data_IF_714663071428
#
_entry.id   IF_714663071428
#
_cell.length_a   1.000
_cell.length_b   1.000
_cell.length_c   1.000
_cell.angle_alpha   90.00
_cell.angle_beta   90.00
_cell.angle_gamma   90.00
#
_symmetry.space_group_name_H-M   'P 1'
#
loop_
_entity.id
_entity.type
_entity.pdbx_description
1 polymer ?
#
# COMPACT_ATOMS: atom_id res chain seq x y z
N UNK A 1 13.72 -1.79 1.57
CA UNK A 1 12.32 -1.14 1.07
C UNK A 1 12.62 -0.82 -0.26
N UNK A 2 11.24 -1.29 -1.18
CA UNK A 2 11.23 -0.55 -2.18
C UNK A 2 10.04 0.58 -2.61
N UNK A 3 10.21 1.68 -1.70
CA UNK A 3 9.58 3.11 -2.35
C UNK A 3 9.98 3.71 -3.43
N UNK A 4 8.41 3.77 -4.24
CA UNK A 4 8.64 4.44 -4.98
C UNK A 4 7.99 5.77 -4.95
N UNK A 5 8.24 6.98 -5.46
CA UNK A 5 7.47 7.82 -5.29
C UNK A 5 7.03 8.84 -6.99
N UNK A 6 6.20 9.68 -6.96
CA UNK A 6 6.20 10.13 -8.07
C UNK A 6 4.44 10.19 -8.76
N UNK A 7 3.74 10.76 -9.39
CA UNK A 7 2.18 11.23 -9.96
C UNK A 7 2.09 9.83 -11.00
N UNK A 8 2.78 9.31 -11.93
CA UNK A 8 2.26 8.89 -13.17
C UNK A 8 2.21 7.23 -12.16
N UNK A 9 1.22 6.96 -11.62
CA UNK A 9 1.02 5.24 -11.18
C UNK A 9 -0.05 4.15 -11.93
N UNK A 10 0.15 3.14 -12.18
CA UNK A 10 -0.81 2.50 -12.95
C UNK A 10 -2.04 2.66 -11.97
N UNK A 11 -3.13 2.49 -13.04
CA UNK A 11 -4.68 2.75 -12.48
C UNK A 11 -5.02 1.75 -11.09
N UNK A 12 -4.28 0.60 -11.09
CA UNK A 12 -4.91 -0.12 -9.81
C UNK A 12 -4.42 0.45 -8.43
N UNK A 13 -3.07 1.19 -8.72
CA UNK A 13 -2.88 1.83 -7.59
C UNK A 13 -3.37 3.37 -7.24
N UNK A 14 -4.37 3.63 -8.31
CA UNK A 14 -4.95 4.73 -7.96
C UNK A 14 -6.32 4.90 -7.68
N UNK A 15 -7.24 3.78 -8.52
CA UNK A 15 -8.60 3.22 -8.41
C UNK A 15 -8.27 1.37 -7.83
N UNK A 16 -9.10 1.38 -6.65
CA UNK A 16 -9.28 0.01 -6.06
C UNK A 16 -10.91 -0.98 -7.28
N UNK A 17 -11.69 -1.74 -6.39
CA UNK A 17 -13.07 -1.46 -7.30
C UNK A 17 -14.10 -1.10 -7.05
N UNK A 18 -13.73 0.25 -6.68
CA UNK A 18 -14.85 1.38 -6.11
C UNK A 18 -14.44 2.84 -7.40
N UNK A 19 -16.25 3.23 -7.08
CA UNK A 19 -15.73 4.71 -8.48
C UNK A 19 -14.74 5.93 -7.76
N UNK A 20 -14.58 5.47 -6.63
CA UNK A 20 -13.22 6.85 -6.06
C UNK A 20 -11.64 6.06 -6.88
N UNK A 21 -11.58 8.12 -7.17
CA UNK A 21 -9.68 7.85 -7.48
C UNK A 21 -9.12 8.78 -6.36
N UNK A 22 -7.64 8.18 -6.19
CA UNK A 22 -6.87 9.07 -5.56
C UNK A 22 -5.43 8.57 -6.07
N UNK A 23 -4.49 10.00 -6.01
CA UNK A 23 -3.18 9.25 -6.55
C UNK A 23 -2.55 9.63 -5.65
N UNK A 24 -1.74 8.62 -5.23
CA UNK A 24 -0.71 8.47 -3.94
C UNK A 24 0.47 9.02 -3.93
N UNK A 25 1.18 9.82 -3.15
CA UNK A 25 2.33 9.93 -3.42
C UNK A 25 3.40 9.16 -3.50
N UNK A 26 2.92 8.05 -2.95
CA UNK A 26 4.18 6.98 -3.00
C UNK A 26 3.10 5.73 -2.87
N UNK A 27 4.35 4.44 -3.12
CA UNK A 27 3.94 3.37 -2.99
C UNK A 27 4.89 2.35 -2.83
N UNK A 28 4.68 2.03 -1.31
CA UNK A 28 5.59 0.74 -1.21
C UNK A 28 5.41 -0.69 -1.26
N UNK A 29 6.14 -1.47 -1.93
CA UNK A 29 6.08 -2.83 -1.74
C UNK A 29 7.16 -3.59 -0.73
N UNK A 30 6.85 -3.42 0.65
CA UNK A 30 8.04 -4.35 1.32
C UNK A 30 8.21 -5.99 1.29
N UNK A 31 9.13 -7.01 1.65
CA UNK A 31 9.49 -7.70 1.68
C UNK A 31 9.75 -8.22 3.32
N UNK A 32 9.78 -7.33 3.61
CA UNK A 32 9.85 -7.87 5.35
C UNK A 32 9.27 -6.37 6.73
N UNK A 33 8.57 -7.20 7.81
CA UNK A 33 8.06 -6.41 8.57
C UNK A 33 8.54 -5.07 9.09
N UNK A 34 9.95 -5.11 8.86
CA UNK A 34 10.63 -3.94 9.28
C UNK A 34 10.72 -2.65 7.79
N UNK A 35 10.53 -3.22 6.92
CA UNK A 35 10.19 -2.64 5.52
C UNK A 35 9.10 -1.69 5.91
N UNK A 36 8.13 -2.50 6.28
CA UNK A 36 6.52 -1.85 6.73
C UNK A 36 6.58 -0.23 7.82
N UNK A 37 7.40 -0.87 8.84
CA UNK A 37 8.05 -0.08 9.61
C UNK A 37 8.68 1.58 9.37
N UNK A 38 9.95 1.42 8.24
CA UNK A 38 10.51 2.10 7.68
C UNK A 38 9.39 2.93 6.92
N UNK A 39 8.72 2.66 5.96
CA UNK A 39 7.44 2.78 5.14
C UNK A 39 6.80 3.77 5.83
N UNK A 40 6.26 3.48 7.64
CA UNK A 40 5.20 4.27 8.47
C UNK A 40 5.57 5.64 9.37
N UNK A 41 6.98 5.14 9.73
CA UNK A 41 8.04 6.09 9.81
C UNK A 41 8.48 7.55 8.68
N UNK A 42 8.69 6.90 7.34
CA UNK A 42 8.97 7.83 6.26
C UNK A 42 7.38 8.66 6.06
N UNK A 43 6.43 7.93 6.01
CA UNK A 43 5.08 8.37 5.97
C UNK A 43 4.91 9.64 7.29
N UNK A 44 4.83 9.27 8.31
CA UNK A 44 4.67 9.85 9.76
C UNK A 44 5.95 11.55 9.41
N UNK A 45 7.31 11.42 9.11
CA UNK A 45 8.22 12.47 9.07
C UNK A 45 7.43 13.60 7.76
N UNK A 46 6.41 12.99 6.59
CA UNK A 46 6.06 13.83 5.42
C UNK A 46 4.88 14.03 5.74
N UNK A 47 4.26 14.02 6.86
CA UNK A 47 2.87 13.88 7.50
C UNK A 47 1.72 13.19 6.62
N UNK A 48 2.06 12.35 5.57
CA UNK A 48 1.52 11.61 5.04
C UNK A 48 0.27 10.57 5.59
N UNK A 49 -0.61 10.63 4.79
CA UNK A 49 -1.38 9.45 5.25
C UNK A 49 -1.08 7.73 5.27
N UNK A 50 -1.28 7.05 5.46
CA UNK A 50 -1.12 5.49 5.33
C UNK A 50 -2.26 4.48 5.06
N UNK A 51 -2.01 4.30 3.86
CA UNK A 51 -2.83 2.92 3.27
C UNK A 51 -2.54 1.71 2.99
N UNK A 52 -3.11 0.80 4.03
CA UNK A 52 -2.92 -0.63 3.49
C UNK A 52 -3.60 -1.11 2.59
N UNK A 53 -2.77 -2.02 1.64
CA UNK A 53 -2.98 -2.55 0.42
C UNK A 53 -3.10 -3.98 0.04
N UNK A 54 -3.79 -4.79 -0.03
CA UNK A 54 -3.71 -6.22 -0.85
C UNK A 54 -4.37 -6.20 -2.20
N UNK A 55 -5.27 -7.07 -2.59
CA UNK A 55 -5.46 -7.42 -3.89
C UNK A 55 -6.62 -5.81 -4.58
N UNK A 56 -7.04 -4.72 -3.90
CA UNK A 56 -7.52 -3.85 -3.87
C UNK A 56 -8.96 -3.86 -4.41
N UNK A 57 -9.61 -4.68 -3.50
CA UNK A 57 -11.06 -4.78 -3.75
C UNK A 57 -11.85 -4.06 -3.76
N UNK A 58 -11.44 -3.69 -2.69
CA UNK A 58 -12.52 -2.43 -1.92
C UNK A 58 -13.37 -1.86 -2.74
N UNK A 59 -14.67 -1.55 -2.42
CA UNK A 59 -15.66 -1.16 -3.22
C UNK A 59 -15.73 0.40 -2.66
N UNK A 60 -15.30 0.63 -1.20
CA UNK A 60 -15.38 1.82 -0.36
C UNK A 60 -14.32 2.65 -0.67
N UNK A 61 -13.32 2.46 -1.65
CA UNK A 61 -12.28 2.73 -1.38
C UNK A 61 -11.28 2.83 -0.18
N UNK A 62 -11.10 1.96 0.51
CA UNK A 62 -10.24 2.18 1.90
C UNK A 62 -8.94 2.00 1.36
N UNK A 63 -8.62 1.33 -0.26
CA UNK A 63 -7.23 0.58 -0.55
C UNK A 63 -7.11 1.48 -1.28
N UNK A 64 -7.10 2.91 -1.31
CA UNK A 64 -6.41 4.04 -2.47
C UNK A 64 -5.63 5.12 -1.62
N UNK A 65 -5.15 5.88 -1.37
CA UNK A 65 -5.01 7.19 -0.42
C UNK A 65 -4.20 7.74 -1.27
N UNK A 66 -3.97 9.48 -0.59
CA UNK A 66 -3.57 10.34 -1.49
C UNK A 66 -1.94 10.49 -0.78
N UNK A 67 -1.35 9.77 0.00
CA UNK A 67 0.06 9.79 1.42
C UNK A 67 0.47 8.16 0.63
N UNK A 68 1.08 7.60 1.42
CA UNK A 68 1.65 6.56 0.94
C UNK A 68 0.72 5.00 0.67
N UNK A 69 0.48 4.46 -0.14
CA UNK A 69 0.18 2.99 0.13
C UNK A 69 1.21 1.99 0.15
N UNK A 70 0.97 0.78 1.23
CA UNK A 70 1.51 -0.03 1.50
C UNK A 70 1.04 -1.37 1.05
N UNK A 71 1.41 -1.85 -0.14
CA UNK A 71 1.18 -2.97 -0.84
C UNK A 71 2.09 -4.67 -0.42
N UNK A 72 1.39 -5.38 0.23
CA UNK A 72 1.75 -6.65 0.58
C UNK A 72 1.36 -7.24 -0.17
N UNK A 73 0.72 -7.28 -1.58
CA UNK A 73 0.03 -8.55 -2.13
C UNK A 73 0.88 -9.38 -2.54
N UNK A 74 1.98 -8.95 -2.50
CA UNK A 74 3.26 -9.27 -3.68
C UNK A 74 4.34 -10.83 -2.92
N UNK A 75 4.47 -10.23 -1.49
CA UNK A 75 5.52 -10.96 -0.60
C UNK A 75 4.77 -11.18 0.69
N UNK A 76 3.88 -10.64 0.78
CA UNK A 76 3.27 -11.57 2.01
C UNK A 76 2.31 -12.38 2.47
N UNK A 77 2.70 -13.23 1.36
CA UNK A 77 1.74 -14.65 0.94
C UNK A 77 1.68 -16.05 1.03
N UNK A 78 2.73 -15.97 2.01
CA UNK A 78 2.74 -17.03 2.43
C UNK A 78 2.14 -17.65 3.97
N UNK A 79 1.56 -18.53 3.83
CA UNK A 79 0.90 -19.95 4.97
C UNK A 79 2.45 -20.01 6.16
N UNK A 80 2.55 -19.40 7.16
CA UNK A 80 3.56 -20.00 7.98
C UNK A 80 3.56 -21.21 8.68
N UNK A 81 2.58 -21.28 9.48
CA UNK A 81 2.16 -22.72 10.10
C UNK A 81 0.63 -22.78 10.06
N UNK A 82 0.02 -24.40 9.93
CA UNK A 82 -1.23 -24.77 9.65
C UNK A 82 -1.21 -26.15 11.18
N UNK A 83 -2.03 -25.49 11.91
CA UNK A 83 -2.97 -26.27 13.26
C UNK A 83 -3.72 -27.47 12.92
N UNK A 84 -4.03 -28.24 12.34
CA UNK A 84 -4.26 -29.79 12.49
C UNK A 84 -5.08 -30.20 13.38
#
# INVERSE_FOLDING_TARGET
>A
MVLREGVAWPAGYTAGASIFRRVPAAVLKPHTVEEIWDGIDVAKVRGWSVVGRGGGTSVAGNAIGDGVVIDTSRYFNRSLEIDV
#
